data_IF_297945469443
#
_entry.id   IF_297945469443
#
_cell.length_a   1.000
_cell.length_b   1.000
_cell.length_c   1.000
_cell.angle_alpha   90.00
_cell.angle_beta   90.00
_cell.angle_gamma   90.00
#
_symmetry.space_group_name_H-M   'P 1'
#
loop_
_entity.id
_entity.type
_entity.pdbx_description
1 polymer ?
#
# COMPACT_ATOMS: atom_id res chain seq x y z
N UNK A 1 26.80 13.34 3.63
CA UNK A 1 27.28 13.20 2.77
C UNK A 1 26.65 14.58 2.06
N UNK A 2 26.95 15.38 1.26
CA UNK A 2 26.94 16.27 0.72
C UNK A 2 25.84 16.17 -0.65
N UNK A 3 24.37 16.06 -1.07
CA UNK A 3 23.48 15.91 -2.15
C UNK A 3 23.77 16.75 -2.90
N UNK A 4 24.85 16.62 -3.57
CA UNK A 4 25.51 17.80 -4.47
C UNK A 4 24.72 17.44 -6.03
N UNK A 5 23.71 18.21 -5.94
CA UNK A 5 23.26 18.36 -7.32
C UNK A 5 23.73 18.62 -8.62
N UNK A 6 24.60 17.88 -9.00
CA UNK A 6 25.30 17.72 -10.60
C UNK A 6 23.72 17.91 -11.17
N UNK A 7 23.60 19.41 -12.15
CA UNK A 7 22.64 19.43 -12.35
C UNK A 7 23.38 18.98 -13.56
N UNK A 8 22.90 17.84 -14.25
CA UNK A 8 23.12 17.02 -15.49
C UNK A 8 21.39 17.13 -15.98
N UNK A 9 21.74 18.17 -16.97
CA UNK A 9 20.47 18.73 -18.21
C UNK A 9 20.20 16.84 -18.27
N UNK A 10 19.85 15.84 -17.79
CA UNK A 10 19.09 15.05 -18.36
C UNK A 10 17.50 14.99 -18.31
N UNK A 11 17.23 15.25 -19.42
CA UNK A 11 15.39 15.63 -19.66
C UNK A 11 14.53 15.60 -18.55
N UNK A 12 13.77 16.83 -18.13
CA UNK A 12 12.63 16.83 -17.26
C UNK A 12 11.96 16.16 -17.36
N UNK A 13 11.73 15.23 -16.70
CA UNK A 13 10.60 14.13 -16.77
C UNK A 13 10.33 15.36 -16.26
N UNK A 14 8.87 15.28 -17.34
CA UNK A 14 7.57 15.90 -16.81
C UNK A 14 7.13 15.05 -15.84
N UNK A 15 7.33 14.93 -14.40
CA UNK A 15 6.45 14.38 -13.96
C UNK A 15 4.82 15.29 -13.72
N UNK A 16 4.50 15.65 -15.16
CA UNK A 16 3.31 16.04 -15.30
C UNK A 16 2.84 15.34 -13.94
N UNK A 17 2.04 16.30 -13.13
CA UNK A 17 1.25 16.12 -11.79
C UNK A 17 0.57 14.52 -11.62
N UNK A 18 1.65 14.18 -11.26
CA UNK A 18 1.01 12.34 -11.27
C UNK A 18 0.50 12.88 -9.98
N UNK A 19 -0.44 12.39 -9.30
CA UNK A 19 -1.01 12.14 -8.05
C UNK A 19 -0.47 10.96 -7.37
N UNK A 20 0.52 10.09 -8.14
CA UNK A 20 1.15 8.74 -7.92
C UNK A 20 2.11 8.89 -6.76
N UNK A 21 2.26 7.96 -5.90
CA UNK A 21 2.72 8.42 -4.65
C UNK A 21 4.44 7.54 -5.25
N UNK A 22 5.37 8.28 -4.81
CA UNK A 22 6.93 8.02 -5.31
C UNK A 22 7.30 6.79 -4.06
N UNK A 23 7.48 5.62 -5.25
CA UNK A 23 8.12 4.18 -3.90
C UNK A 23 9.75 4.01 -4.66
N UNK A 24 9.59 3.67 -3.49
CA UNK A 24 11.60 3.62 -3.27
C UNK A 24 11.56 2.24 -2.68
N UNK A 25 13.00 1.44 -3.16
CA UNK A 25 12.77 -0.07 -2.90
C UNK A 25 14.86 -0.23 -2.49
N UNK A 26 14.95 -0.82 -1.35
CA UNK A 26 16.75 -0.90 -1.64
C UNK A 26 16.85 -2.21 -0.33
N UNK A 27 18.12 -2.49 -0.23
CA UNK A 27 18.39 -3.22 0.78
C UNK A 27 19.73 -2.60 1.41
N UNK A 28 20.26 -3.15 2.57
CA UNK A 28 21.11 -2.66 3.25
C UNK A 28 21.52 -3.84 4.19
N UNK A 29 23.28 -4.46 4.09
CA UNK A 29 23.91 -5.67 4.56
C UNK A 29 24.62 -4.66 6.03
N UNK A 30 24.39 -5.24 7.15
CA UNK A 30 25.24 -4.28 8.24
C UNK A 30 25.18 -5.48 9.44
N UNK A 31 26.14 -5.71 10.25
CA UNK A 31 26.52 -6.90 11.09
C UNK A 31 25.82 -6.31 12.34
N UNK A 32 25.12 -7.10 12.91
CA UNK A 32 24.22 -7.16 13.69
C UNK A 32 24.45 -7.80 15.60
N UNK A 33 24.74 -7.33 16.75
CA UNK A 33 25.24 -8.09 18.09
C UNK A 33 24.23 -6.86 18.62
N UNK A 34 24.00 -8.26 19.83
CA UNK A 34 23.57 -7.47 21.03
C UNK A 34 23.04 -8.63 22.37
N UNK A 35 23.38 -8.21 23.63
CA UNK A 35 22.90 -8.52 24.51
C UNK A 35 21.74 -9.28 25.53
N UNK A 36 20.98 -8.50 24.37
CA UNK A 36 19.19 -8.92 24.15
C UNK A 36 18.65 -9.73 23.23
N UNK A 37 17.38 -10.06 23.13
CA UNK A 37 17.05 -10.24 22.07
C UNK A 37 16.80 -9.43 20.98
N UNK A 38 17.20 -8.12 21.24
CA UNK A 38 16.87 -6.84 20.03
C UNK A 38 17.80 -6.03 19.72
N UNK A 39 18.04 -5.09 18.65
CA UNK A 39 18.81 -4.57 19.05
C UNK A 39 18.66 -3.31 17.86
N UNK A 40 18.89 -1.87 17.77
CA UNK A 40 18.48 -0.86 17.10
C UNK A 40 19.47 -0.73 15.68
N UNK A 41 18.98 -0.40 14.98
CA UNK A 41 19.69 0.29 13.60
C UNK A 41 19.48 1.14 12.74
N UNK A 42 19.89 1.96 12.62
CA UNK A 42 19.33 2.95 11.47
C UNK A 42 19.98 2.53 10.09
N UNK A 43 18.87 2.84 9.34
CA UNK A 43 19.57 2.14 7.78
C UNK A 43 19.61 3.36 6.75
N UNK A 44 19.96 3.37 6.27
CA UNK A 44 20.74 4.88 5.11
C UNK A 44 19.76 4.17 4.18
N UNK A 45 18.65 5.30 3.43
CA UNK A 45 18.20 4.51 2.02
C UNK A 45 19.52 4.89 0.70
N UNK A 46 20.70 5.14 0.96
CA UNK A 46 21.63 5.59 0.04
C UNK A 46 21.28 6.20 -1.53
N UNK A 47 19.55 7.11 -1.13
CA UNK A 47 19.32 7.84 -2.62
C UNK A 47 18.81 9.17 -1.99
N UNK A 48 18.70 10.65 -2.81
CA UNK A 48 18.58 11.63 -2.54
C UNK A 48 16.85 11.71 -2.75
N UNK A 49 15.86 11.34 -1.62
CA UNK A 49 14.70 11.86 -1.66
C UNK A 49 14.52 13.01 -1.48
N UNK A 50 12.81 13.41 -2.14
CA UNK A 50 12.64 14.98 -1.43
C UNK A 50 12.68 15.36 -0.56
N UNK A 51 11.30 14.14 0.55
CA UNK A 51 11.09 14.86 1.58
C UNK A 51 11.63 13.42 2.29
N UNK A 52 11.23 13.27 3.75
CA UNK A 52 11.34 12.12 4.58
C UNK A 52 10.18 10.77 3.80
N UNK A 53 9.88 9.99 3.86
CA UNK A 53 9.01 9.01 3.05
C UNK A 53 7.88 9.17 4.13
N UNK A 54 6.63 9.12 3.58
CA UNK A 54 5.12 9.04 4.89
C UNK A 54 5.06 7.49 4.98
N UNK A 55 5.66 6.59 4.67
CA UNK A 55 5.62 5.01 5.28
C UNK A 55 6.98 4.39 4.70
N UNK A 56 7.51 3.57 5.46
CA UNK A 56 8.55 2.27 5.13
C UNK A 56 8.41 1.46 5.44
N UNK A 57 8.21 -0.08 4.76
CA UNK A 57 8.43 -1.15 5.50
C UNK A 57 9.46 -2.44 5.36
N UNK A 58 10.42 -2.72 6.29
CA UNK A 58 11.26 -3.48 5.91
C UNK A 58 11.10 -4.98 6.64
N UNK A 59 12.29 -5.99 5.97
CA UNK A 59 12.10 -6.78 6.74
C UNK A 59 13.54 -7.42 6.93
N UNK A 60 14.02 -8.49 7.25
CA UNK A 60 15.52 -8.52 7.87
C UNK A 60 15.54 -10.04 7.75
N UNK A 61 17.08 -10.31 7.01
CA UNK A 61 17.29 -12.24 6.62
C UNK A 61 18.43 -12.36 6.87
N UNK A 62 19.37 -13.01 7.32
CA UNK A 62 20.54 -13.48 7.36
C UNK A 62 21.11 -13.32 5.46
N UNK A 63 22.04 -12.81 5.85
CA UNK A 63 22.64 -12.43 4.34
C UNK A 63 23.16 -14.05 3.79
N UNK A 64 23.61 -14.94 4.54
CA UNK A 64 23.98 -16.25 4.05
C UNK A 64 22.69 -16.80 4.71
N UNK A 65 21.62 -16.71 3.32
CA UNK A 65 20.36 -18.16 3.46
C UNK A 65 20.35 -19.39 3.93
N UNK A 66 21.45 -20.10 4.11
CA UNK A 66 21.70 -21.35 5.36
C UNK A 66 21.54 -21.17 6.37
N UNK A 67 21.82 -19.97 6.87
CA UNK A 67 21.47 -20.03 8.61
C UNK A 67 20.19 -19.65 8.41
N UNK A 68 19.96 -20.37 9.91
CA UNK A 68 18.49 -20.64 9.98
C UNK A 68 17.45 -19.26 11.00
N UNK A 69 18.81 -18.00 11.07
CA UNK A 69 18.12 -17.00 12.02
C UNK A 69 16.67 -16.51 11.25
N UNK A 70 16.32 -16.01 12.08
CA UNK A 70 14.80 -15.85 11.57
C UNK A 70 14.29 -14.03 12.57
N UNK A 71 14.43 -12.82 11.78
CA UNK A 71 14.42 -11.61 12.48
C UNK A 71 12.44 -11.11 12.59
N UNK A 72 12.19 -10.36 13.05
CA UNK A 72 10.94 -9.21 12.97
C UNK A 72 11.75 -7.96 12.64
N UNK A 73 11.27 -7.38 12.33
CA UNK A 73 11.91 -5.63 12.19
C UNK A 73 10.40 -4.65 12.58
N UNK A 74 10.83 -3.94 13.19
CA UNK A 74 9.91 -2.62 13.91
C UNK A 74 10.63 -1.20 13.39
N UNK A 75 9.33 -0.58 12.36
CA UNK A 75 10.03 0.88 12.36
C UNK A 75 9.80 1.58 13.28
N UNK A 76 10.88 2.28 14.06
CA UNK A 76 11.00 3.40 14.91
C UNK A 76 10.67 4.67 14.52
N UNK A 77 11.55 5.26 13.45
CA UNK A 77 11.32 6.62 12.87
C UNK A 77 11.70 6.63 11.56
N UNK A 78 10.77 7.77 10.75
CA UNK A 78 11.55 7.59 9.76
C UNK A 78 12.03 9.12 9.33
N UNK A 79 13.24 9.39 8.48
CA UNK A 79 14.15 10.39 8.54
C UNK A 79 14.11 10.58 6.51
N UNK A 80 14.52 11.95 6.77
CA UNK A 80 14.83 12.34 5.00
C UNK A 80 15.80 11.15 4.55
N UNK A 81 16.81 10.56 5.04
CA UNK A 81 18.05 9.95 4.76
C UNK A 81 18.40 8.87 4.90
N UNK A 82 17.57 8.30 6.28
CA UNK A 82 17.84 6.83 7.02
C UNK A 82 15.98 6.95 8.06
N UNK A 83 16.23 5.62 8.25
CA UNK A 83 15.26 5.24 9.00
C UNK A 83 15.67 4.27 10.39
N UNK A 84 15.37 4.38 11.00
CA UNK A 84 15.57 3.87 12.33
C UNK A 84 14.52 2.12 12.76
N UNK A 85 15.03 1.37 12.89
CA UNK A 85 14.57 0.17 12.98
C UNK A 85 15.26 -0.75 14.45
N UNK A 86 14.35 -1.02 14.89
CA UNK A 86 14.34 -2.10 15.87
C UNK A 86 14.28 -3.70 15.55
N UNK A 87 15.36 -4.13 15.60
CA UNK A 87 15.54 -5.81 15.16
C UNK A 87 15.52 -6.77 15.91
N UNK A 88 14.58 -7.52 15.38
CA UNK A 88 14.38 -8.62 17.04
C UNK A 88 14.58 -10.29 16.52
N UNK A 89 15.79 -10.73 17.03
CA UNK A 89 15.95 -12.36 16.36
C UNK A 89 14.84 -12.92 17.28
N UNK A 90 14.07 -13.61 16.61
CA UNK A 90 12.64 -14.50 17.07
C UNK A 90 13.15 -16.11 17.29
N UNK A 91 14.31 -16.44 17.09
CA UNK A 91 14.35 -18.27 17.11
C UNK A 91 15.23 -17.90 18.32
N UNK A 92 15.26 -17.11 19.08
CA UNK A 92 16.62 -16.59 20.52
C UNK A 92 16.13 -15.53 21.34
N UNK A 93 15.69 -15.88 22.76
CA UNK A 93 15.14 -15.18 23.42
C UNK A 93 16.45 -14.42 24.21
N UNK A 94 17.68 -14.30 23.99
CA UNK A 94 18.81 -14.12 24.59
C UNK A 94 19.38 -13.09 23.75
N UNK A 95 20.92 -12.46 23.73
CA UNK A 95 21.73 -11.86 23.14
C UNK A 95 22.01 -12.85 21.99
N UNK A 96 22.87 -12.37 20.99
CA UNK A 96 23.33 -13.18 20.07
C UNK A 96 24.62 -12.69 19.67
N UNK A 97 25.70 -13.84 18.82
CA UNK A 97 26.70 -13.26 18.25
C UNK A 97 26.44 -12.36 17.03
N UNK A 98 27.50 -11.89 16.77
CA UNK A 98 27.44 -10.89 15.43
C UNK A 98 27.17 -11.70 14.18
N UNK A 99 26.36 -11.31 13.89
CA UNK A 99 26.05 -11.71 12.61
C UNK A 99 25.61 -10.84 11.57
N UNK A 100 25.81 -11.21 9.72
CA UNK A 100 25.78 -10.55 8.79
C UNK A 100 24.11 -10.79 8.44
N UNK A 101 23.41 -9.42 8.53
CA UNK A 101 22.01 -9.00 8.29
C UNK A 101 21.87 -8.49 6.93
N UNK A 102 20.91 -8.97 6.19
CA UNK A 102 20.19 -7.55 4.76
C UNK A 102 18.76 -7.43 5.57
N UNK A 103 18.64 -6.21 5.84
CA UNK A 103 17.53 -5.34 5.93
C UNK A 103 17.32 -4.85 4.30
N UNK A 104 15.84 -5.61 3.53
CA UNK A 104 15.59 -5.24 2.71
C UNK A 104 13.75 -4.16 2.72
N UNK A 105 14.17 -3.15 1.87
CA UNK A 105 13.05 -2.01 2.51
C UNK A 105 12.36 -1.53 1.23
N UNK A 106 10.93 -1.36 1.30
CA UNK A 106 10.39 -0.28 0.63
C UNK A 106 9.76 1.12 1.38
N UNK A 107 9.55 1.74 0.41
CA UNK A 107 8.81 2.96 1.36
C UNK A 107 8.31 3.85 -0.09
N UNK A 108 6.95 4.45 0.04
CA UNK A 108 6.79 5.65 -0.66
C UNK A 108 6.58 6.88 -0.07
N UNK A 109 6.63 8.12 -0.54
CA UNK A 109 6.12 9.67 -0.29
C UNK A 109 4.99 9.73 -1.49
N UNK A 110 3.76 10.37 -0.73
CA UNK A 110 2.34 10.77 -1.47
C UNK A 110 1.26 10.70 -0.68
N UNK A 111 0.33 10.80 -1.35
CA UNK A 111 -1.03 10.60 -0.37
C UNK A 111 -1.56 9.27 -1.08
N UNK A 112 -0.94 8.30 -0.15
CA UNK A 112 -2.04 6.87 0.14
C UNK A 112 -1.83 6.38 1.49
N UNK A 113 -2.36 5.30 1.79
CA UNK A 113 -2.59 4.66 2.99
C UNK A 113 -2.09 3.64 2.69
N UNK A 114 -1.75 2.54 3.81
CA UNK A 114 -1.13 1.21 3.81
C UNK A 114 -2.06 0.12 4.31
N UNK A 115 -2.49 -1.23 3.82
CA UNK A 115 -2.94 -2.01 4.64
C UNK A 115 -1.90 -3.41 4.45
N UNK A 116 -1.16 -3.79 5.78
CA UNK A 116 -0.27 -5.04 5.52
C UNK A 116 0.98 -4.39 4.90
N UNK A 117 1.40 -5.15 3.61
CA UNK A 117 2.52 -4.98 2.44
C UNK A 117 1.55 -4.13 1.20
N UNK A 118 0.58 -3.52 1.42
CA UNK A 118 0.14 -3.01 0.40
C UNK A 118 -0.29 -1.41 0.19
N UNK A 119 0.53 -0.91 -0.80
CA UNK A 119 0.21 0.98 -0.75
C UNK A 119 -1.01 0.90 -1.36
N UNK A 120 -2.09 1.74 -0.97
CA UNK A 120 -3.30 1.74 -1.28
C UNK A 120 -3.38 3.46 -1.59
N UNK A 121 -3.79 4.26 -2.80
CA UNK A 121 -3.90 5.20 -3.00
C UNK A 121 -5.09 5.77 -4.01
N UNK A 122 -5.53 6.45 -4.31
CA UNK A 122 -6.45 7.16 -5.31
C UNK A 122 -5.89 7.84 -6.31
N UNK A 123 -5.69 7.88 -7.37
CA UNK A 123 -5.10 8.55 -8.18
C UNK A 123 -6.69 9.88 -8.75
N UNK A 124 -6.17 10.95 -8.31
CA UNK A 124 -7.12 12.11 -8.89
C UNK A 124 -8.43 12.23 -8.01
N UNK A 125 -8.05 12.31 -6.58
CA UNK A 125 -9.33 12.64 -5.77
C UNK A 125 -10.19 13.37 -6.03
N UNK A 126 -9.83 14.76 -6.95
CA UNK A 126 -10.34 16.25 -7.66
C UNK A 126 -11.04 15.88 -8.79
N UNK A 127 -10.12 15.09 -9.48
CA UNK A 127 -10.66 15.45 -10.80
C UNK A 127 -11.30 13.86 -11.24
N UNK A 128 -12.61 13.70 -10.26
CA UNK A 128 -13.26 12.07 -10.87
C UNK A 128 -13.59 12.06 -12.20
N UNK A 129 -13.06 11.12 -12.72
CA UNK A 129 -13.68 10.32 -14.41
C UNK A 129 -14.65 9.17 -13.87
N UNK A 130 -15.77 9.98 -14.79
CA UNK A 130 -16.58 7.82 -15.21
C UNK A 130 -15.57 7.29 -15.85
N UNK A 131 -15.02 6.13 -15.35
CA UNK A 131 -14.72 5.26 -16.30
C UNK A 131 -15.45 3.61 -16.46
N UNK A 132 -15.46 3.09 -17.45
CA UNK A 132 -15.80 1.44 -16.76
C UNK A 132 -14.89 0.53 -16.36
N UNK A 133 -15.02 -0.43 -15.95
CA UNK A 133 -13.37 -1.47 -14.92
C UNK A 133 -12.56 -1.66 -16.44
N UNK A 134 -12.48 -1.77 -17.22
CA UNK A 134 -11.17 -2.10 -18.57
C UNK A 134 -10.77 -0.64 -18.29
N UNK A 135 -11.30 0.59 -18.56
CA UNK A 135 -10.17 1.45 -18.71
C UNK A 135 -9.80 1.89 -17.05
N UNK A 136 -10.46 1.81 -16.21
CA UNK A 136 -10.21 1.83 -14.78
C UNK A 136 -9.27 0.89 -14.14
N UNK A 137 -9.11 -0.15 -14.68
CA UNK A 137 -8.01 -1.20 -14.29
C UNK A 137 -6.46 -1.10 -15.17
N UNK A 138 -6.53 -0.19 -16.46
CA UNK A 138 -6.15 -0.34 -17.47
C UNK A 138 -4.93 1.44 -16.71
N UNK A 139 -5.61 2.01 -16.62
CA UNK A 139 -5.11 3.32 -15.82
C UNK A 139 -4.20 2.40 -14.59
N UNK A 140 -4.68 2.28 -13.31
CA UNK A 140 -3.96 1.68 -12.25
C UNK A 140 -2.75 0.69 -12.54
N UNK A 141 -3.16 0.34 -14.09
CA UNK A 141 -1.63 -0.72 -14.44
C UNK A 141 -0.99 0.01 -15.43
N UNK A 142 -1.45 1.44 -15.54
CA UNK A 142 -0.29 2.23 -16.06
C UNK A 142 0.35 2.95 -15.30
N UNK A 143 -0.45 3.20 -14.18
CA UNK A 143 0.38 3.80 -12.98
C UNK A 143 1.09 2.96 -12.24
N UNK A 144 1.42 1.68 -12.20
CA UNK A 144 2.23 0.84 -11.65
C UNK A 144 1.61 0.03 -10.74
N UNK A 145 -0.13 -0.15 -10.38
CA UNK A 145 -0.30 -0.73 -9.45
C UNK A 145 -1.82 -1.54 -10.41
N UNK A 146 -2.58 -1.83 -9.57
CA UNK A 146 -3.84 -2.43 -9.84
C UNK A 146 -4.79 -2.57 -9.13
N UNK A 147 -6.44 -2.49 -9.20
CA UNK A 147 -7.76 -2.17 -8.59
C UNK A 147 -7.68 -2.97 -7.76
N UNK A 148 -7.94 -2.06 -6.37
CA UNK A 148 -7.79 -2.84 -5.22
C UNK A 148 -8.76 -4.17 -4.98
N UNK A 149 -8.28 -5.04 -4.39
CA UNK A 149 -8.53 -6.42 -4.16
C UNK A 149 -9.39 -5.90 -2.46
N UNK A 150 -10.09 -5.97 -1.89
CA UNK A 150 -10.45 -6.11 -0.64
C UNK A 150 -10.31 -7.58 -0.08
N UNK A 151 -9.49 -8.20 1.13
CA UNK A 151 -9.05 -9.55 1.51
C UNK A 151 -10.10 -9.64 2.41
N UNK A 152 -10.53 -8.10 3.58
CA UNK A 152 -11.30 -8.63 4.88
C UNK A 152 -11.77 -7.32 5.10
N UNK A 153 -12.46 -7.31 6.39
CA UNK A 153 -13.47 -6.08 7.14
C UNK A 153 -12.36 -4.96 7.02
N UNK A 154 -10.87 -5.45 8.29
CA UNK A 154 -10.11 -4.50 8.57
C UNK A 154 -9.72 -3.69 6.71
N UNK A 155 -9.14 -4.15 6.18
CA UNK A 155 -9.30 -3.50 4.74
C UNK A 155 -10.26 -2.71 4.08
N UNK A 156 -11.38 -3.44 3.94
CA UNK A 156 -12.71 -2.70 3.58
C UNK A 156 -12.27 -1.42 4.45
N UNK A 157 -12.82 -1.29 5.93
CA UNK A 157 -12.83 -0.10 6.71
C UNK A 157 -11.63 1.23 6.44
N UNK A 158 -10.01 0.83 6.18
CA UNK A 158 -9.14 1.23 5.65
C UNK A 158 -9.41 1.83 4.27
N UNK A 159 -9.84 0.97 3.39
CA UNK A 159 -9.86 1.63 2.19
C UNK A 159 -10.98 2.51 1.66
N UNK A 160 -12.08 2.39 2.23
CA UNK A 160 -13.71 3.00 2.77
C UNK A 160 -12.96 4.71 3.51
N UNK A 161 -12.87 4.57 4.46
CA UNK A 161 -12.36 5.49 5.53
C UNK A 161 -11.24 6.65 4.57
N UNK A 162 -10.08 5.94 3.48
CA UNK A 162 -8.96 6.89 3.04
C UNK A 162 -9.85 7.53 1.45
N UNK A 163 -10.58 6.80 0.95
CA UNK A 163 -11.59 7.07 -0.10
C UNK A 163 -12.28 8.13 0.11
N UNK A 164 -13.05 8.12 1.65
CA UNK A 164 -14.27 8.94 2.23
C UNK A 164 -13.64 10.10 2.53
N UNK A 165 -11.83 10.34 2.86
CA UNK A 165 -11.18 11.61 3.17
C UNK A 165 -10.54 11.95 1.79
N UNK A 166 -10.06 11.22 1.28
CA UNK A 166 -9.56 11.63 0.13
C UNK A 166 -10.41 12.45 -1.18
N UNK A 167 -11.24 11.82 -1.38
CA UNK A 167 -12.61 12.18 -2.60
C UNK A 167 -13.34 13.36 -2.27
N UNK A 168 -12.96 14.35 -3.24
CA UNK A 168 -14.00 15.88 -3.43
C UNK A 168 -15.40 15.08 -4.46
N UNK A 169 -16.48 15.28 -2.75
CA UNK A 169 -17.75 14.79 -3.27
C UNK A 169 -18.12 16.16 -3.79
N UNK A 170 -18.14 17.42 -3.89
CA UNK A 170 -18.91 18.47 -4.56
C UNK A 170 -20.30 18.44 -3.79
N UNK A 171 -21.69 17.95 -4.80
CA UNK A 171 -23.07 17.83 -4.65
C UNK A 171 -23.41 16.47 -4.76
N UNK A 172 -22.55 15.73 -4.70
CA UNK A 172 -22.47 13.87 -5.07
C UNK A 172 -22.73 13.74 -3.82
N UNK A 173 -24.07 12.83 -3.21
CA UNK A 173 -24.55 11.99 -2.10
C UNK A 173 -23.51 11.08 -2.21
N UNK A 174 -22.70 10.01 -3.06
CA UNK A 174 -22.23 9.03 -3.10
C UNK A 174 -20.76 9.49 -4.43
N UNK A 175 -19.85 8.40 -4.07
CA UNK A 175 -18.95 8.00 -5.65
C UNK A 175 -19.10 6.41 -5.60
N UNK A 176 -18.80 5.92 -6.53
CA UNK A 176 -19.00 4.37 -6.76
C UNK A 176 -16.93 4.75 -7.19
N UNK A 177 -16.32 3.03 -6.50
CA UNK A 177 -14.89 3.00 -7.40
C UNK A 177 -14.37 1.67 -7.26
N UNK A 178 -14.31 1.64 -8.45
CA UNK A 178 -13.95 0.43 -9.33
C UNK A 178 -13.33 -0.60 -8.67
N UNK A 179 -13.45 -2.06 -7.91
CA UNK A 179 -12.51 -3.23 -7.00
C UNK A 179 -11.89 -4.08 -8.38
N UNK A 180 -10.87 -4.68 -7.53
CA UNK A 180 -10.08 -5.68 -8.35
C UNK A 180 -11.17 -6.72 -8.26
N UNK A 181 -11.57 -7.24 -7.45
CA UNK A 181 -12.48 -8.18 -6.90
C UNK A 181 -13.95 -8.32 -8.14
N UNK A 182 -14.16 -9.58 -8.14
CA UNK A 182 -15.66 -9.35 -8.77
C UNK A 182 -16.65 -10.07 -7.90
N UNK A 183 -17.52 -10.10 -8.44
CA UNK A 183 -18.99 -10.20 -7.53
C UNK A 183 -19.73 -11.61 -8.16
N UNK A 184 -19.75 -13.09 -8.14
CA UNK A 184 -20.85 -13.80 -8.50
C UNK A 184 -22.18 -13.95 -7.72
N UNK A 185 -22.92 -13.37 -8.54
CA UNK A 185 -24.58 -13.67 -7.99
C UNK A 185 -25.62 -14.74 -8.02
N UNK A 186 -25.11 -15.37 -8.35
CA UNK A 186 -25.47 -17.28 -8.45
C UNK A 186 -24.54 -17.78 -7.36
N UNK A 187 -23.62 -17.73 -6.92
CA UNK A 187 -22.87 -18.50 -5.96
C UNK A 187 -23.13 -17.55 -4.88
N UNK A 188 -23.45 -16.13 -4.95
CA UNK A 188 -23.34 -15.13 -3.40
C UNK A 188 -21.90 -14.89 -3.60
N UNK A 189 -20.63 -15.00 -3.87
CA UNK A 189 -19.41 -14.80 -3.60
C UNK A 189 -18.50 -13.41 -4.44
N UNK A 190 -17.69 -12.86 -3.56
CA UNK A 190 -16.82 -11.94 -4.16
C UNK A 190 -15.28 -13.13 -4.11
N UNK A 191 -15.23 -12.70 -5.20
CA UNK A 191 -13.26 -13.13 -5.98
C UNK A 191 -12.72 -12.31 -6.23
N UNK A 192 -11.51 -12.16 -5.07
CA UNK A 192 -10.25 -11.36 -5.43
C UNK A 192 -9.70 -11.57 -7.11
N UNK A 193 -8.89 -10.65 -7.53
CA UNK A 193 -8.52 -10.80 -9.22
C UNK A 193 -7.30 -12.09 -9.10
N UNK A 194 -6.30 -12.55 -7.80
CA UNK A 194 -5.92 -13.47 -7.98
C UNK A 194 -6.84 -14.93 -7.84
N UNK A 195 -8.14 -14.81 -7.96
CA UNK A 195 -8.73 -16.34 -7.50
C UNK A 195 -9.65 -17.02 -6.04
N UNK A 196 -8.39 -15.80 -5.95
CA UNK A 196 -8.76 -16.47 -4.06
C UNK A 196 -10.20 -15.58 -3.39
N UNK A 197 -11.40 -16.13 -2.40
CA UNK A 197 -12.36 -15.46 -1.72
C UNK A 197 -11.90 -13.92 -1.29
N UNK A 198 -12.69 -12.99 -1.46
CA UNK A 198 -12.33 -11.84 -1.08
C UNK A 198 -13.70 -11.23 -0.33
N UNK A 199 -13.31 -10.33 0.40
CA UNK A 199 -14.71 -10.01 1.73
C UNK A 199 -16.22 -9.51 0.99
N UNK A 200 -17.03 -10.18 1.98
CA UNK A 200 -18.17 -10.17 1.27
C UNK A 200 -18.99 -9.80 2.47
N UNK A 201 -18.88 -8.77 2.53
CA UNK A 201 -19.84 -8.07 4.02
C UNK A 201 -19.56 -6.41 3.92
N UNK A 202 -20.90 -6.25 4.44
CA UNK A 202 -20.95 -3.93 4.59
C UNK A 202 -21.22 -3.50 3.99
N UNK A 203 -21.42 -4.21 2.75
CA UNK A 203 -21.98 -3.75 1.10
C UNK A 203 -23.49 -2.91 1.67
N UNK A 204 -23.61 -2.09 1.18
CA UNK A 204 -24.33 -1.11 0.85
C UNK A 204 -25.85 -1.88 1.00
N UNK A 205 -26.96 -1.66 1.52
CA UNK A 205 -28.18 -2.93 1.34
C UNK A 205 -28.63 -2.89 -0.30
N UNK A 206 -28.70 -3.73 -0.77
CA UNK A 206 -28.71 -4.09 -2.33
C UNK A 206 -27.90 -4.15 -3.21
N UNK A 207 -26.58 -4.06 -2.43
CA UNK A 207 -25.20 -4.17 -3.41
C UNK A 207 -24.43 -5.09 -2.95
N UNK A 208 -24.05 -6.25 -3.65
CA UNK A 208 -23.44 -5.19 -5.13
C UNK A 208 -24.64 -5.82 -5.86
N UNK A 209 -25.17 -4.97 -6.70
CA UNK A 209 -26.20 -5.19 -7.31
C UNK A 209 -26.61 -6.40 -8.88
N UNK A 210 -27.56 -7.10 -8.63
CA UNK A 210 -28.01 -7.93 -10.02
C UNK A 210 -28.45 -7.02 -11.05
N UNK A 211 -28.73 -5.57 -10.99
CA UNK A 211 -29.42 -4.31 -11.57
C UNK A 211 -28.95 -4.15 -13.09
N UNK A 212 -28.13 -5.07 -13.55
CA UNK A 212 -27.77 -4.36 -15.46
C UNK A 212 -28.58 -5.20 -15.90
N UNK A 213 -29.37 -5.98 -16.11
CA UNK A 213 -29.66 -7.00 -16.47
C UNK A 213 -28.98 -7.49 -17.60
N UNK A 214 -27.54 -7.74 -17.39
CA UNK A 214 -26.62 -8.17 -18.31
C UNK A 214 -25.86 -9.78 -17.42
N UNK A 215 -26.53 -10.63 -17.26
CA UNK A 215 -25.92 -11.93 -16.82
C UNK A 215 -24.28 -12.09 -16.53
N UNK A 216 -23.54 -11.24 -17.43
CA UNK A 216 -22.02 -11.35 -17.62
C UNK A 216 -21.67 -10.59 -16.74
N UNK A 217 -22.31 -9.38 -16.10
CA UNK A 217 -21.39 -8.26 -15.44
C UNK A 217 -21.03 -8.78 -13.73
N UNK A 218 -19.80 -8.75 -13.77
CA UNK A 218 -19.28 -9.61 -12.67
C UNK A 218 -18.49 -8.24 -11.59
N UNK A 219 -18.10 -7.57 -12.33
CA UNK A 219 -17.40 -5.90 -12.15
C UNK A 219 -18.14 -5.47 -10.11
N UNK A 220 -17.02 -5.59 -9.31
CA UNK A 220 -17.62 -4.94 -8.04
C UNK A 220 -17.05 -3.64 -7.87
N UNK A 221 -17.90 -2.92 -7.13
CA UNK A 221 -17.92 -1.45 -7.37
C UNK A 221 -17.98 -0.88 -5.19
N UNK A 222 -17.06 -0.49 -4.91
CA UNK A 222 -17.41 0.07 -3.39
C UNK A 222 -18.18 1.44 -3.33
N UNK A 223 -19.32 1.84 -3.15
CA UNK A 223 -20.07 3.02 -2.88
C UNK A 223 -19.26 3.73 -1.50
N UNK A 224 -18.83 4.45 -1.80
CA UNK A 224 -18.06 5.61 -0.66
C UNK A 224 -18.86 7.04 -0.58
N UNK A 225 -19.77 7.49 0.76
CA UNK A 225 -20.36 8.15 0.93
C UNK A 225 -19.55 9.56 2.10
N UNK A 226 -20.25 10.59 1.50
CA UNK A 226 -19.26 11.92 2.18
C UNK A 226 -19.54 11.58 3.89
N UNK A 227 -18.29 12.98 4.82
CA UNK A 227 -18.12 12.74 5.72
C UNK A 227 -19.55 13.27 6.10
N UNK A 228 -20.44 14.13 5.53
CA UNK A 228 -21.64 14.81 6.08
C UNK A 228 -22.20 13.61 6.18
N UNK A 229 -22.72 12.97 5.34
CA UNK A 229 -23.58 11.27 5.53
C UNK A 229 -23.76 10.70 6.98
N UNK A 230 -24.66 11.21 7.60
CA UNK A 230 -25.09 10.27 8.97
C UNK A 230 -26.19 9.14 8.88
N UNK A 231 -26.32 8.46 7.79
CA UNK A 231 -27.34 7.37 7.33
C UNK A 231 -26.25 6.32 8.22
N UNK A 232 -26.76 4.99 7.93
CA UNK A 232 -25.97 3.78 8.72
C UNK A 232 -26.08 2.85 7.10
N UNK A 233 -25.01 2.71 7.13
CA UNK A 233 -24.66 1.66 5.97
C UNK A 233 -25.04 0.16 6.60
#
# INVERSE_FOLDING_TARGET
MKCIWFVLLVEVMSVVDSHRPLTNRGSFDLYLASNNAKTMAEIPYRMCMPKAPDYVHATARPSNPSLPHKFNVAILEIKKLSFIVEIERVDQATGWDRILATVDWSSYIGNGTVYRNLILWFPDGADRRRMNRNTASESCIDNGGRLVDIVDKAMYDVVYNYCRQTIVFGSDEYVRIWLGSSYNPATDTVTQSNGKPGYHGDWWPGAPFTISGYEGYTGLELEIRPPSYTGTN
#
